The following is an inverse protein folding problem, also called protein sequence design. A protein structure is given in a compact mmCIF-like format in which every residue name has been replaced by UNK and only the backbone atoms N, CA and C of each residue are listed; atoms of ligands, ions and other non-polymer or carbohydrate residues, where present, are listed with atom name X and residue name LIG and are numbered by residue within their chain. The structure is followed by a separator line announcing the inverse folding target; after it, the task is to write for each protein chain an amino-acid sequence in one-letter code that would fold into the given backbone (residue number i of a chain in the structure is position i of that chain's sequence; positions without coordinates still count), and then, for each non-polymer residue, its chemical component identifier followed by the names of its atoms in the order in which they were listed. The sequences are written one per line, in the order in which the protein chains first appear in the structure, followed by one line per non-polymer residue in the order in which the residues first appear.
data_IF_502287831646
#
_entry.id   IF_502287831646
#
_cell.length_a   1.000
_cell.length_b   1.000
_cell.length_c   1.000
_cell.angle_alpha   90.00
_cell.angle_beta   90.00
_cell.angle_gamma   90.00
#
_symmetry.space_group_name_H-M   'P 1'
#
loop_
_entity.id
_entity.type
_entity.pdbx_description
1 polymer ?
#
# COMPACT_ATOMS: atom_id res chain seq x y z
N UNK A 1 -8.75 -9.77 -20.86
CA UNK A 1 -9.86 -10.45 -20.97
C UNK A 1 -11.35 -10.29 -19.82
N UNK A 2 -12.30 -10.17 -20.33
CA UNK A 2 -13.55 -10.25 -19.22
C UNK A 2 -13.45 -10.89 -18.26
N UNK A 3 -13.39 -10.35 -16.79
CA UNK A 3 -13.83 -11.25 -15.98
C UNK A 3 -14.82 -12.20 -16.01
N UNK A 4 -14.72 -13.82 -15.71
CA UNK A 4 -15.95 -14.22 -15.91
C UNK A 4 -16.24 -14.78 -14.62
N UNK A 5 -17.00 -14.71 -14.08
CA UNK A 5 -17.93 -15.13 -12.77
C UNK A 5 -17.60 -16.54 -12.79
N UNK A 6 -16.60 -17.14 -11.59
CA UNK A 6 -16.07 -18.70 -11.09
C UNK A 6 -17.37 -19.40 -10.89
N UNK A 7 -18.45 -18.88 -10.33
CA UNK A 7 -19.73 -19.85 -10.21
C UNK A 7 -20.53 -20.35 -11.44
N UNK A 8 -20.59 -18.79 -12.46
CA UNK A 8 -21.20 -19.61 -13.81
C UNK A 8 -20.43 -19.84 -14.36
N UNK A 9 -18.94 -20.13 -14.54
CA UNK A 9 -18.00 -20.87 -15.10
C UNK A 9 -17.73 -22.54 -14.68
N UNK A 10 -18.40 -22.56 -13.41
CA UNK A 10 -18.43 -23.97 -12.70
C UNK A 10 -19.54 -24.80 -13.32
N UNK A 11 -20.77 -23.65 -13.24
CA UNK A 11 -21.75 -24.67 -13.87
C UNK A 11 -22.40 -24.58 -15.41
N UNK A 12 -21.45 -23.40 -15.90
CA UNK A 12 -21.82 -24.14 -17.27
C UNK A 12 -20.75 -25.47 -17.82
N UNK A 13 -19.64 -25.22 -17.34
CA UNK A 13 -18.73 -26.63 -17.40
C UNK A 13 -18.92 -27.82 -16.68
N UNK A 14 -19.83 -27.93 -15.56
CA UNK A 14 -20.89 -29.20 -15.11
C UNK A 14 -21.90 -29.21 -16.48
N UNK A 15 -22.25 -28.97 -16.63
CA UNK A 15 -23.18 -28.44 -17.33
C UNK A 15 -23.05 -29.11 -18.83
N UNK A 16 -21.62 -29.11 -19.22
CA UNK A 16 -21.26 -29.10 -20.58
C UNK A 16 -20.22 -30.74 -20.20
N UNK A 17 -19.78 -30.69 -19.12
CA UNK A 17 -19.12 -32.24 -18.77
C UNK A 17 -20.36 -33.16 -19.06
N UNK A 18 -21.77 -33.02 -17.96
CA UNK A 18 -22.63 -34.11 -17.95
C UNK A 18 -23.61 -34.39 -19.39
N UNK A 19 -23.61 -33.52 -20.29
CA UNK A 19 -23.67 -33.54 -21.90
C UNK A 19 -22.90 -34.27 -22.53
N UNK A 20 -21.79 -34.33 -22.46
CA UNK A 20 -20.23 -35.16 -23.14
C UNK A 20 -21.00 -36.87 -22.54
N UNK A 21 -20.78 -36.76 -21.71
CA UNK A 21 -21.13 -37.92 -20.85
C UNK A 21 -22.47 -38.73 -20.92
N UNK A 22 -23.38 -37.76 -20.97
CA UNK A 22 -24.52 -38.39 -21.72
C UNK A 22 -24.89 -38.83 -23.18
N UNK A 23 -24.19 -37.96 -23.84
CA UNK A 23 -23.92 -38.15 -25.65
C UNK A 23 -23.11 -39.42 -25.69
N UNK A 24 -22.11 -39.80 -24.52
CA UNK A 24 -21.32 -40.77 -25.00
C UNK A 24 -21.80 -42.25 -24.39
N UNK A 25 -22.54 -42.13 -23.27
CA UNK A 25 -23.60 -43.24 -22.50
C UNK A 25 -24.42 -43.75 -23.97
N UNK A 26 -25.08 -42.95 -24.87
CA UNK A 26 -25.88 -43.63 -25.77
C UNK A 26 -24.98 -43.88 -27.13
N UNK A 27 -23.99 -43.90 -27.44
CA UNK A 27 -22.93 -44.07 -28.06
C UNK A 27 -22.31 -45.49 -27.74
N UNK A 28 -21.97 -45.34 -26.66
CA UNK A 28 -21.09 -46.62 -26.00
C UNK A 28 -22.62 -47.95 -25.77
N UNK A 29 -23.59 -47.76 -25.77
CA UNK A 29 -24.62 -48.63 -25.68
C UNK A 29 -24.81 -48.96 -27.32
N UNK A 30 -24.89 -47.99 -28.13
CA UNK A 30 -25.32 -48.49 -29.73
C UNK A 30 -24.22 -48.86 -30.11
N UNK A 31 -22.68 -49.23 -29.68
CA UNK A 31 -21.30 -49.80 -30.43
C UNK A 31 -21.64 -51.17 -29.18
N UNK A 32 -21.95 -51.42 -28.22
CA UNK A 32 -21.74 -52.52 -27.89
C UNK A 32 -22.68 -53.62 -27.77
N UNK A 33 -22.09 -54.76 -28.23
CA UNK A 33 -23.32 -55.90 -28.63
C UNK A 33 -23.00 -56.68 -27.44
N UNK A 34 -23.22 -56.40 -26.13
CA UNK A 34 -23.52 -57.08 -25.12
C UNK A 34 -24.78 -57.51 -24.38
N UNK A 35 -25.11 -58.26 -23.56
CA UNK A 35 -26.57 -58.60 -22.57
C UNK A 35 -25.99 -57.55 -21.98
N UNK A 36 -24.57 -57.33 -21.36
CA UNK A 36 -24.79 -56.42 -20.45
C UNK A 36 -23.38 -54.63 -20.75
N UNK A 37 -24.10 -54.79 -22.05
CA UNK A 37 -23.55 -53.27 -22.29
C UNK A 37 -23.98 -51.93 -21.73
N UNK A 38 -24.99 -52.04 -21.07
CA UNK A 38 -25.13 -50.58 -20.04
C UNK A 38 -23.99 -50.67 -18.71
N UNK A 39 -23.89 -51.85 -18.42
CA UNK A 39 -23.40 -52.10 -16.69
C UNK A 39 -21.60 -51.78 -17.55
N UNK A 40 -21.16 -51.86 -18.93
CA UNK A 40 -19.96 -51.78 -19.44
C UNK A 40 -19.83 -50.14 -19.77
N UNK A 41 -20.74 -49.45 -20.59
CA UNK A 41 -21.10 -48.23 -20.70
C UNK A 41 -20.32 -47.24 -19.36
N UNK A 42 -21.48 -47.66 -18.67
CA UNK A 42 -21.10 -46.89 -17.35
C UNK A 42 -19.52 -47.40 -16.45
N UNK A 43 -18.81 -48.47 -16.47
CA UNK A 43 -17.97 -48.40 -16.23
C UNK A 43 -16.53 -48.08 -16.61
N UNK A 44 -16.79 -47.78 -18.20
CA UNK A 44 -16.10 -47.08 -18.68
C UNK A 44 -16.11 -45.66 -19.01
N UNK A 45 -17.22 -45.26 -18.83
CA UNK A 45 -17.38 -43.52 -18.18
C UNK A 45 -17.31 -43.38 -16.78
N UNK A 46 -17.54 -44.04 -16.09
CA UNK A 46 -16.74 -43.70 -14.57
C UNK A 46 -15.63 -43.30 -14.52
N UNK A 47 -14.75 -44.40 -15.30
CA UNK A 47 -13.03 -43.96 -15.23
C UNK A 47 -12.97 -42.74 -16.07
N UNK A 48 -13.71 -42.10 -16.66
CA UNK A 48 -13.04 -41.05 -17.92
C UNK A 48 -14.11 -39.75 -17.24
N UNK A 49 -15.12 -40.38 -16.79
CA UNK A 49 -15.98 -38.77 -15.94
C UNK A 49 -15.14 -38.58 -14.53
N UNK A 50 -14.60 -39.43 -14.11
CA UNK A 50 -13.62 -39.05 -12.52
C UNK A 50 -12.69 -38.07 -13.47
N UNK A 51 -11.82 -38.51 -14.24
CA UNK A 51 -10.38 -37.42 -14.85
C UNK A 51 -11.09 -36.55 -15.02
N UNK A 52 -11.82 -36.27 -16.11
CA UNK A 52 -12.38 -35.34 -16.32
C UNK A 52 -13.24 -34.05 -15.52
N UNK A 53 -13.65 -34.32 -14.51
CA UNK A 53 -14.02 -33.45 -13.71
C UNK A 53 -13.05 -33.26 -12.48
N UNK A 54 -12.11 -34.19 -12.57
CA UNK A 54 -11.17 -33.57 -11.73
C UNK A 54 -9.47 -32.60 -12.50
N UNK A 55 -9.91 -32.67 -13.42
CA UNK A 55 -9.10 -31.93 -14.37
C UNK A 55 -10.03 -30.31 -14.04
N UNK A 56 -11.53 -30.29 -14.64
CA UNK A 56 -11.93 -29.28 -14.19
C UNK A 56 -12.16 -28.69 -12.97
N UNK A 57 -12.09 -29.18 -12.13
CA UNK A 57 -11.88 -28.68 -10.73
C UNK A 57 -10.80 -28.01 -10.79
N UNK A 58 -9.71 -28.56 -11.29
CA UNK A 58 -8.06 -28.24 -10.85
C UNK A 58 -7.71 -26.97 -12.12
N UNK A 59 -8.21 -27.23 -12.92
CA UNK A 59 -8.55 -25.80 -14.22
C UNK A 59 -9.43 -24.50 -12.91
N UNK A 60 -10.50 -24.58 -13.02
CA UNK A 60 -11.57 -23.60 -11.90
C UNK A 60 -10.62 -23.36 -10.64
N UNK A 61 -9.95 -24.42 -9.71
CA UNK A 61 -9.23 -23.85 -8.48
C UNK A 61 -7.98 -22.99 -8.76
N UNK A 62 -7.22 -23.53 -10.10
CA UNK A 62 -6.53 -22.43 -10.73
C UNK A 62 -7.09 -21.00 -10.96
N UNK A 63 -7.84 -21.22 -11.67
CA UNK A 63 -8.32 -19.92 -11.95
C UNK A 63 -8.52 -18.76 -10.47
N UNK A 64 -9.78 -19.45 -9.92
CA UNK A 64 -10.01 -18.99 -7.81
C UNK A 64 -8.46 -18.19 -7.41
N UNK A 65 -7.57 -19.36 -7.70
CA UNK A 65 -6.07 -18.73 -7.21
C UNK A 65 -5.78 -17.82 -7.37
N UNK A 66 -5.35 -17.52 -8.94
CA UNK A 66 -4.94 -16.44 -10.03
C UNK A 66 -6.02 -14.88 -8.78
N UNK A 67 -7.19 -15.40 -8.71
CA UNK A 67 -8.33 -14.05 -9.08
C UNK A 67 -8.04 -13.56 -7.20
N UNK A 68 -7.56 -14.41 -6.67
CA UNK A 68 -7.34 -14.47 -4.98
C UNK A 68 -6.18 -13.69 -4.95
N UNK A 69 -5.38 -14.45 -5.69
CA UNK A 69 -3.93 -13.47 -5.26
C UNK A 69 -3.85 -12.33 -5.84
N UNK A 70 -4.50 -12.33 -6.53
CA UNK A 70 -4.41 -10.47 -7.37
C UNK A 70 -5.20 -9.37 -6.22
N UNK A 71 -6.67 -9.96 -5.61
CA UNK A 71 -6.96 -9.10 -4.57
C UNK A 71 -6.14 -9.45 -3.16
N UNK A 72 -5.57 -10.12 -3.19
CA UNK A 72 -5.12 -10.18 -2.39
C UNK A 72 -3.51 -9.18 -1.98
N UNK A 73 -3.00 -9.07 -3.02
CA UNK A 73 -1.64 -8.52 -3.56
C UNK A 73 -2.21 -7.01 -3.57
N UNK A 74 -3.41 -6.60 -4.04
CA UNK A 74 -4.34 -5.42 -4.04
C UNK A 74 -4.40 -4.94 -2.67
N UNK A 75 -5.14 -6.14 -1.64
CA UNK A 75 -5.39 -5.71 -0.23
C UNK A 75 -3.91 -5.41 0.28
N UNK A 76 -2.78 -5.54 -0.23
CA UNK A 76 -1.60 -5.88 0.68
C UNK A 76 -0.73 -4.01 0.39
N UNK A 77 -1.05 -4.19 -0.78
CA UNK A 77 -0.54 -2.52 -1.12
C UNK A 77 -1.39 -1.56 -0.89
N UNK A 78 -3.40 -1.55 -0.62
CA UNK A 78 -4.14 -1.08 0.47
C UNK A 78 -3.37 -0.38 1.80
N UNK A 79 -3.19 -1.32 2.18
CA UNK A 79 -2.82 -1.70 4.10
C UNK A 79 -1.56 -1.08 4.02
N UNK A 80 -0.55 -1.24 3.43
CA UNK A 80 0.95 -0.02 3.08
C UNK A 80 0.25 0.95 2.96
N UNK A 81 -0.38 1.42 1.74
CA UNK A 81 -0.72 2.65 1.85
C UNK A 81 -1.21 3.27 2.55
N UNK A 82 -2.04 3.04 3.51
CA UNK A 82 -2.63 3.42 4.75
C UNK A 82 -1.55 3.65 5.68
N UNK A 83 -0.96 2.64 6.02
CA UNK A 83 0.40 2.78 6.89
C UNK A 83 1.05 3.89 6.80
N UNK A 84 1.54 4.19 5.26
CA UNK A 84 1.79 5.32 4.62
C UNK A 84 2.00 6.85 5.21
N UNK A 85 0.03 6.80 4.78
CA UNK A 85 -0.56 8.04 5.54
C UNK A 85 -1.17 8.28 6.73
N UNK A 86 -1.27 7.19 7.97
CA UNK A 86 -1.00 7.44 8.91
C UNK A 86 0.61 7.83 9.43
N UNK A 87 1.35 7.27 9.13
CA UNK A 87 2.29 7.80 9.48
C UNK A 87 2.83 9.21 9.02
N UNK A 88 2.37 9.61 7.84
CA UNK A 88 2.59 11.15 7.36
C UNK A 88 1.78 12.35 8.28
N UNK A 89 0.73 11.90 8.33
CA UNK A 89 -0.21 12.22 9.32
C UNK A 89 0.32 12.63 11.00
N UNK A 90 0.86 11.45 11.70
CA UNK A 90 1.30 11.56 12.59
C UNK A 90 2.68 12.61 12.59
N UNK A 91 3.80 12.34 11.65
CA UNK A 91 4.45 13.36 11.47
C UNK A 91 4.27 15.16 11.32
N UNK A 92 3.04 15.22 10.71
CA UNK A 92 2.35 16.30 10.54
C UNK A 92 2.12 16.95 12.28
N UNK A 93 1.64 16.18 13.21
CA UNK A 93 1.72 16.53 14.25
C UNK A 93 2.71 16.69 14.85
N UNK A 94 3.20 15.77 14.97
CA UNK A 94 4.30 15.76 15.63
C UNK A 94 5.87 17.01 15.28
N UNK A 95 5.58 17.87 13.65
CA UNK A 95 6.31 18.85 13.03
C UNK A 95 5.64 19.81 13.97
N UNK A 96 4.67 19.94 14.13
CA UNK A 96 3.24 21.26 15.27
C UNK A 96 4.21 21.12 16.12
N UNK A 97 4.26 20.43 16.86
CA UNK A 97 4.81 20.62 18.36
C UNK A 97 6.11 20.82 18.35
N UNK A 98 7.19 20.06 17.74
CA UNK A 98 7.78 20.76 17.47
C UNK A 98 8.51 22.08 17.34
N UNK A 99 7.58 22.86 16.13
CA UNK A 99 7.27 23.92 15.75
C UNK A 99 7.11 24.61 17.03
N UNK A 100 6.26 24.75 17.57
CA UNK A 100 5.39 25.31 19.03
C UNK A 100 6.60 25.62 19.95
N UNK A 101 7.04 24.39 20.17
CA UNK A 101 8.28 24.17 21.06
C UNK A 101 9.45 25.49 20.55
N UNK A 102 10.08 25.02 19.24
CA UNK A 102 11.08 26.08 18.46
C UNK A 102 10.80 27.57 18.29
N UNK A 103 9.86 28.28 18.73
CA UNK A 103 8.52 29.47 18.60
C UNK A 103 9.14 29.55 20.12
N UNK A 104 8.85 28.75 21.16
CA UNK A 104 9.65 29.84 22.76
C UNK A 104 10.66 29.36 23.23
N UNK A 105 11.67 28.09 22.56
CA UNK A 105 12.81 28.12 22.59
C UNK A 105 13.59 29.22 21.92
N UNK A 106 13.29 29.70 20.70
CA UNK A 106 13.74 30.82 20.52
C UNK A 106 13.46 32.45 20.72
N UNK A 107 12.21 32.39 21.79
CA UNK A 107 12.16 33.78 22.24
C UNK A 107 12.39 34.44 23.65
N UNK A 108 12.62 32.58 24.16
CA UNK A 108 13.15 32.85 25.62
C UNK A 108 14.62 32.95 25.97
N UNK A 109 14.79 34.56 27.18
CA UNK A 109 16.19 34.14 27.59
C UNK A 109 16.87 33.14 27.91
N UNK A 110 16.04 32.21 28.78
CA UNK A 110 16.93 31.24 29.52
C UNK A 110 16.77 30.17 28.64
N UNK A 111 17.60 29.73 27.93
CA UNK A 111 17.29 28.41 27.13
C UNK A 111 18.17 27.05 27.89
N UNK A 112 18.77 27.26 28.78
CA UNK A 112 19.11 26.39 29.66
C UNK A 112 18.31 25.78 30.20
N UNK A 113 17.54 26.19 30.68
CA UNK A 113 16.23 25.45 30.93
C UNK A 113 15.53 24.31 30.39
N UNK A 114 15.58 24.71 28.94
CA UNK A 114 15.30 24.18 27.54
C UNK A 114 15.65 22.81 27.35
N UNK A 115 17.07 22.77 27.39
CA UNK A 115 17.89 21.78 26.47
C UNK A 115 17.67 20.57 26.24
N UNK A 116 16.98 20.14 27.64
CA UNK A 116 16.61 18.68 27.75
C UNK A 116 15.05 18.59 26.84
N UNK A 117 14.35 19.21 26.78
CA UNK A 117 13.27 19.44 25.52
C UNK A 117 13.93 19.12 24.38
N UNK A 118 14.74 20.34 24.26
CA UNK A 118 15.41 20.47 22.90
C UNK A 118 15.87 19.05 22.17
N UNK A 119 16.67 18.50 22.96
CA UNK A 119 17.25 17.19 22.79
C UNK A 119 16.28 16.29 22.38
N UNK A 120 15.70 16.28 23.25
CA UNK A 120 13.81 15.09 22.82
C UNK A 120 13.12 15.71 21.52
N UNK A 121 13.21 16.90 21.62
CA UNK A 121 12.58 17.53 20.16
C UNK A 121 13.13 17.20 19.05
N UNK A 122 15.15 17.48 19.52
CA UNK A 122 15.93 17.09 17.84
C UNK A 122 15.76 15.25 17.94
N UNK A 123 15.27 14.45 19.01
CA UNK A 123 15.43 13.09 18.36
C UNK A 123 14.13 12.83 17.86
N UNK A 124 13.02 13.51 17.93
CA UNK A 124 11.84 13.00 17.54
C UNK A 124 11.78 13.89 15.67
N UNK A 125 12.28 15.18 15.71
CA UNK A 125 12.57 15.47 14.23
C UNK A 125 13.60 14.68 13.09
N UNK A 126 14.45 13.58 13.94
CA UNK A 126 15.64 12.90 13.12
C UNK A 126 14.34 11.78 13.08
N UNK A 127 13.68 11.43 13.89
CA UNK A 127 12.75 9.58 13.91
C UNK A 127 11.77 10.47 12.83
N UNK A 128 11.18 11.35 12.48
CA UNK A 128 10.44 11.84 11.42
C UNK A 128 11.01 11.95 10.41
N UNK A 129 11.96 11.96 9.92
CA UNK A 129 12.84 12.19 9.16
C UNK A 129 13.05 10.73 8.31
N UNK A 130 13.03 9.97 9.14
CA UNK A 130 13.55 8.22 8.96
C UNK A 130 11.95 7.72 8.63
N UNK A 131 11.17 7.81 9.32
CA UNK A 131 10.26 7.52 8.97
C UNK A 131 9.49 8.10 7.48
N UNK A 132 9.70 9.36 7.29
CA UNK A 132 9.68 9.81 5.71
C UNK A 132 10.49 9.08 5.04
N UNK A 133 11.69 9.01 4.78
CA UNK A 133 12.35 8.67 4.24
C UNK A 133 12.06 6.79 3.96
N UNK A 134 11.35 5.62 5.06
CA UNK A 134 11.36 5.04 5.04
C UNK A 134 9.70 5.00 3.80
N UNK A 135 9.00 5.73 4.45
CA UNK A 135 7.43 6.04 4.05
C UNK A 135 7.75 6.73 1.67
N UNK A 136 8.92 7.23 1.67
CA UNK A 136 8.60 6.79 0.67
C UNK A 136 9.61 5.66 -0.42
N UNK A 137 10.20 5.00 0.77
CA UNK A 137 10.70 3.56 0.02
C UNK A 137 9.45 2.89 -0.28
N UNK A 138 8.80 2.87 1.18
CA UNK A 138 7.35 1.63 0.54
C UNK A 138 6.83 2.01 -0.82
N UNK A 139 6.50 3.83 -0.95
CA UNK A 139 5.81 4.09 -2.37
C UNK A 139 6.33 3.65 -3.21
N UNK A 140 7.66 3.98 -3.34
CA UNK A 140 8.23 3.40 -4.15
C UNK A 140 8.03 1.94 -4.51
N UNK A 141 7.70 1.08 -3.51
CA UNK A 141 7.69 -0.54 -4.07
C UNK A 141 5.69 -0.55 -4.66
N UNK A 142 5.18 0.07 -3.87
CA UNK A 142 3.70 0.46 -4.21
C UNK A 142 3.25 0.32 -5.68
N UNK A 143 3.78 1.90 -6.07
CA UNK A 143 3.20 2.89 -6.71
C UNK A 143 4.00 2.70 -7.78
N UNK A 144 3.70 2.38 -9.71
CA UNK A 144 4.15 2.32 -10.78
C UNK A 144 5.20 2.76 -10.82
N UNK A 145 6.46 2.86 -11.56
CA UNK A 145 7.79 3.41 -11.25
C UNK A 145 7.12 5.30 -11.99
N UNK A 146 6.70 5.28 -13.00
CA UNK A 146 6.96 6.53 -13.69
C UNK A 146 5.66 7.03 -12.96
N UNK A 147 4.40 7.33 -12.15
CA UNK A 147 3.97 7.60 -11.36
C UNK A 147 4.38 8.10 -10.19
N UNK A 148 5.57 7.35 -9.50
CA UNK A 148 6.12 7.30 -8.56
C UNK A 148 7.56 8.37 -8.57
N UNK A 149 7.75 8.32 -9.59
CA UNK A 149 8.87 9.46 -10.33
C UNK A 149 8.47 10.12 -10.44
N UNK A 150 7.41 10.64 -10.93
CA UNK A 150 7.14 12.25 -11.32
C UNK A 150 6.36 12.91 -10.16
N UNK A 151 5.30 12.21 -9.52
CA UNK A 151 4.78 12.71 -8.49
C UNK A 151 5.33 12.61 -7.02
N UNK A 152 5.82 11.15 -6.74
CA UNK A 152 5.75 11.69 -5.16
C UNK A 152 7.31 11.72 -5.02
N UNK A 153 8.06 11.11 -5.54
CA UNK A 153 9.47 11.00 -5.09
C UNK A 153 10.25 12.27 -5.09
N UNK A 154 9.78 13.54 -6.15
CA UNK A 154 10.65 15.10 -6.04
C UNK A 154 9.71 15.60 -4.85
N UNK A 155 8.45 15.21 -4.19
CA UNK A 155 7.82 16.20 -3.29
C UNK A 155 8.04 16.23 -2.08
N UNK A 156 8.09 14.53 -1.70
CA UNK A 156 8.89 14.00 -0.09
C UNK A 156 10.00 13.46 -0.28
N UNK A 157 10.77 13.70 -1.10
CA UNK A 157 12.85 13.98 -1.11
C UNK A 157 12.53 15.22 -0.96
N UNK A 158 12.24 16.54 -1.03
CA UNK A 158 12.09 18.28 -1.16
C UNK A 158 11.64 17.93 0.35
N UNK A 159 10.72 17.58 0.71
CA UNK A 159 10.42 17.55 2.38
C UNK A 159 11.38 17.37 2.96
N UNK A 160 12.01 15.74 2.95
CA UNK A 160 13.26 14.85 3.48
C UNK A 160 13.95 16.33 3.73
N UNK A 161 14.52 16.71 2.33
CA UNK A 161 15.79 17.89 2.49
C UNK A 161 15.54 19.11 3.19
N UNK A 162 14.34 19.55 3.47
CA UNK A 162 13.95 20.23 4.17
C UNK A 162 14.14 20.37 5.54
N UNK A 163 13.78 18.75 6.19
CA UNK A 163 13.65 18.52 7.39
C UNK A 163 15.09 18.60 8.14
N UNK A 164 15.77 17.72 7.18
CA UNK A 164 17.59 17.42 7.32
C UNK A 164 18.49 18.97 7.71
N UNK A 165 18.20 19.95 6.40
CA UNK A 165 18.35 21.54 6.28
C UNK A 165 17.86 21.80 8.29
N UNK A 166 16.86 21.84 8.33
CA UNK A 166 16.27 22.47 10.02
C UNK A 166 16.49 21.67 10.86
N UNK A 167 16.92 20.23 11.16
CA UNK A 167 17.52 19.94 12.21
C UNK A 167 19.22 20.60 12.07
N UNK A 168 19.45 20.31 10.86
CA UNK A 168 21.36 20.57 11.25
C UNK A 168 20.95 22.02 11.44
N UNK A 169 20.27 22.78 11.15
CA UNK A 169 20.01 24.20 11.92
C UNK A 169 19.86 24.00 12.85
N UNK A 170 19.23 24.02 13.61
CA UNK A 170 18.79 23.53 15.16
C UNK A 170 19.98 23.03 15.70
N UNK A 171 20.72 21.88 15.40
CA UNK A 171 21.90 21.35 16.08
C UNK A 171 22.68 22.04 15.95
N UNK A 172 23.23 22.63 15.48
CA UNK A 172 24.96 23.52 14.69
C UNK A 172 24.63 24.92 15.11
N UNK A 173 23.19 25.69 15.17
CA UNK A 173 23.21 27.00 14.81
C UNK A 173 22.55 27.80 16.37
N UNK A 174 21.34 26.99 16.44
CA UNK A 174 20.67 27.34 17.79
C UNK A 174 20.76 26.53 19.10
N UNK A 175 21.95 25.50 19.31
CA UNK A 175 22.07 24.81 20.18
C UNK A 175 22.42 25.22 21.41
N UNK A 176 23.66 26.20 20.88
CA UNK A 176 24.18 27.38 21.85
C UNK A 176 24.01 28.61 22.21
N UNK A 177 23.11 28.77 21.25
CA UNK A 177 21.87 30.66 21.05
C UNK A 177 21.99 30.72 23.03
N UNK A 178 22.06 31.69 23.58
CA UNK A 178 21.76 32.46 24.97
C UNK A 178 21.10 34.07 24.58
N UNK A 179 20.85 33.99 23.62
CA UNK A 179 20.10 35.44 23.29
C UNK A 179 18.45 34.88 22.79
N UNK A 180 17.61 35.59 23.05
CA UNK A 180 16.57 35.41 22.44
C UNK A 180 16.99 36.04 20.23
N UNK A 181 15.92 35.20 19.90
CA UNK A 181 16.13 36.14 18.27
C UNK A 181 14.90 37.24 18.32
N UNK A 182 15.54 38.16 17.06
CA UNK A 182 14.41 39.19 16.91
C UNK A 182 13.23 38.31 16.11
N UNK A 183 11.82 39.14 17.01
CA UNK A 183 10.37 38.50 16.85
C UNK A 183 10.42 38.73 14.77
N UNK A 184 10.88 39.42 14.64
CA UNK A 184 11.26 39.76 12.62
C UNK A 184 11.40 38.06 12.36
N UNK A 185 12.50 37.55 13.07
CA UNK A 185 13.17 36.24 12.77
C UNK A 185 12.40 35.12 13.05
N UNK A 186 11.85 34.97 14.10
CA UNK A 186 10.68 33.91 14.42
C UNK A 186 9.30 33.89 13.91
N UNK A 187 8.96 35.04 13.08
CA UNK A 187 7.84 34.96 12.01
C UNK A 187 8.28 34.82 10.93
N UNK A 188 9.33 34.89 10.30
CA UNK A 188 10.23 34.30 9.12
C UNK A 188 10.10 32.53 8.97
N UNK A 189 10.58 32.23 10.39
CA UNK A 189 10.59 30.74 10.42
C UNK A 189 9.67 30.05 10.70
N UNK A 190 8.32 30.85 11.54
CA UNK A 190 7.23 30.14 11.40
C UNK A 190 6.29 30.03 10.07
N UNK A 191 6.44 30.70 9.68
CA UNK A 191 6.49 31.36 7.78
C UNK A 191 6.51 29.77 6.94
N UNK A 192 8.15 29.78 7.40
CA UNK A 192 8.76 28.58 6.56
C UNK A 192 7.92 27.38 6.81
N UNK A 193 8.04 26.94 8.13
CA UNK A 193 7.45 25.82 8.42
C UNK A 193 6.28 25.97 8.01
N UNK A 194 5.22 26.44 8.16
CA UNK A 194 4.13 26.54 7.36
C UNK A 194 3.79 25.95 5.82
N UNK A 195 5.14 26.75 5.43
CA UNK A 195 5.41 26.61 4.05
C UNK A 195 5.57 24.95 3.36
N UNK A 196 6.52 24.18 4.44
CA UNK A 196 7.04 22.92 4.37
C UNK A 196 5.43 22.14 4.60
N UNK A 197 5.03 22.12 5.70
CA UNK A 197 3.74 21.83 6.24
C UNK A 197 2.57 21.53 4.73
N UNK A 198 2.58 22.21 4.08
CA UNK A 198 1.60 22.33 3.41
C UNK A 198 2.14 21.51 1.93
N UNK A 199 3.62 21.46 1.63
CA UNK A 199 3.82 20.56 1.01
C UNK A 199 3.61 19.10 1.35
N UNK A 200 3.84 18.69 2.71
CA UNK A 200 3.56 17.77 2.96
C UNK A 200 2.29 17.53 2.91
N UNK A 201 1.07 18.34 3.41
CA UNK A 201 -0.12 17.73 2.93
C UNK A 201 -0.65 17.46 1.66
N UNK A 202 0.17 18.29 0.78
CA UNK A 202 -0.44 17.93 -0.78
C UNK A 202 0.27 16.39 -1.01
N UNK A 203 0.95 15.99 -0.41
CA UNK A 203 1.84 14.38 -0.85
C UNK A 203 0.11 13.73 -0.49
N UNK A 204 -0.22 14.15 0.84
CA UNK A 204 -1.02 13.51 1.32
C UNK A 204 -2.11 13.04 0.59
N UNK A 205 -2.77 14.53 -0.35
CA UNK A 205 -3.91 14.76 -1.10
C UNK A 205 -3.65 13.57 -2.24
N UNK A 206 -2.46 13.46 -2.77
CA UNK A 206 -2.06 12.92 -4.11
C UNK A 206 -2.22 11.60 -3.61
N UNK A 207 -1.56 10.63 -2.75
CA UNK A 207 -1.69 9.78 -2.03
C UNK A 207 -3.15 9.15 -2.04
N UNK A 208 -4.31 9.77 -1.41
CA UNK A 208 -5.80 10.01 -1.21
C UNK A 208 -6.05 9.73 -2.65
N UNK A 209 -5.79 10.62 -3.43
CA UNK A 209 -6.60 10.53 -4.76
C UNK A 209 -5.98 9.15 -5.97
N UNK A 210 -5.19 9.11 -5.27
CA UNK A 210 -4.21 7.70 -6.05
C UNK A 210 -4.91 6.42 -5.36
N UNK A 211 -5.23 6.40 -4.20
CA UNK A 211 -6.16 5.37 -3.96
C UNK A 211 -7.30 5.27 -3.35
N UNK A 212 -8.06 6.36 -4.17
CA UNK A 212 -9.59 6.39 -4.46
C UNK A 212 -9.94 6.41 -6.05
N UNK A 213 -8.86 6.08 -6.83
CA UNK A 213 -9.61 6.35 -8.29
C UNK A 213 -9.09 4.40 -8.83
#
# INVERSE_FOLDING_TARGET
MKRINPLALSVIGGIFILAIVYILFWVLLLCLESPNAAKEAINILGSYFGGVATLWAAFIAAYLFNDWKDQHNKGIDAQLCMKVMDSVYDCDLNLLRINTFMVDYLSTPHKISYQQELNINLKQLRDIINIMASSLCILGHIIPEDDYNQEFLPNLQSVIDDLEEYYKAINTTFRGLNTPMPIEFIQSYNTLCEGSRIKYRSVIEKLRRYYKA
#
